data_IF_721399773849
#
_entry.id   IF_721399773849
#
_cell.length_a   1.000
_cell.length_b   1.000
_cell.length_c   1.000
_cell.angle_alpha   90.00
_cell.angle_beta   90.00
_cell.angle_gamma   90.00
#
_symmetry.space_group_name_H-M   'P 1'
#
loop_
_entity.id
_entity.type
_entity.pdbx_description
1 polymer ?
#
# COMPACT_ATOMS: atom_id res chain seq x y z
N UNK A 1 0.33 2.01 -19.25
CA UNK A 1 0.26 1.33 -17.75
C UNK A 1 0.64 2.37 -16.93
N UNK A 2 1.63 3.47 -16.95
CA UNK A 2 1.77 4.10 -15.75
C UNK A 2 0.29 5.00 -15.39
N UNK A 3 -0.21 5.81 -16.41
CA UNK A 3 -1.45 6.33 -16.05
C UNK A 3 -2.45 5.76 -15.10
N UNK A 4 -2.20 4.44 -15.43
CA UNK A 4 -3.36 3.10 -14.73
C UNK A 4 -3.00 3.21 -13.13
N UNK A 5 -1.74 2.94 -13.14
CA UNK A 5 -0.88 2.63 -12.31
C UNK A 5 -0.86 3.64 -11.07
N UNK A 6 -0.83 5.58 -11.45
CA UNK A 6 -1.42 6.42 -10.56
C UNK A 6 -2.88 6.50 -9.99
N UNK A 7 -4.08 5.95 -11.12
CA UNK A 7 -5.20 5.30 -10.16
C UNK A 7 -4.55 4.51 -9.05
N UNK A 8 -4.17 3.50 -9.25
CA UNK A 8 -4.16 2.83 -7.85
C UNK A 8 -3.29 3.60 -7.00
N UNK A 9 -2.12 4.18 -6.78
CA UNK A 9 -1.61 4.67 -6.12
C UNK A 9 -2.25 5.92 -5.54
N UNK A 10 -3.59 6.77 -5.79
CA UNK A 10 -4.48 7.96 -5.37
C UNK A 10 -5.54 7.28 -4.79
N UNK A 11 -6.03 5.57 -5.12
CA UNK A 11 -6.83 5.54 -4.31
C UNK A 11 -6.07 4.79 -2.85
N UNK A 12 -4.96 3.99 -3.02
CA UNK A 12 -4.50 3.50 -1.92
C UNK A 12 -4.05 4.88 -0.99
N UNK A 13 -3.62 5.93 -1.54
CA UNK A 13 -3.34 7.28 -0.74
C UNK A 13 -4.48 7.52 0.25
N UNK A 14 -5.79 7.34 -0.49
CA UNK A 14 -6.99 7.67 0.39
C UNK A 14 -6.96 7.07 1.45
N UNK A 15 -6.59 5.99 1.98
CA UNK A 15 -6.32 5.27 2.93
C UNK A 15 -5.24 5.68 4.40
N UNK A 16 -4.69 6.34 3.86
CA UNK A 16 -3.23 6.61 4.28
C UNK A 16 -3.63 7.63 5.85
N UNK A 17 -4.88 8.38 5.58
CA UNK A 17 -5.68 9.01 6.46
C UNK A 17 -6.03 8.00 7.87
N UNK A 18 -6.52 7.58 7.84
CA UNK A 18 -7.41 6.41 8.62
C UNK A 18 -6.43 5.93 9.23
N UNK A 19 -5.48 4.96 8.37
CA UNK A 19 -4.49 4.14 8.65
C UNK A 19 -3.62 5.34 9.95
N UNK A 20 -3.04 6.06 9.32
CA UNK A 20 -2.32 6.77 10.58
C UNK A 20 -2.98 7.73 11.68
N UNK A 21 -4.26 7.87 11.37
CA UNK A 21 -4.99 8.33 12.55
C UNK A 21 -5.31 6.63 13.46
N UNK A 22 -5.33 5.33 12.88
CA UNK A 22 -5.41 4.71 13.85
C UNK A 22 -4.19 4.11 14.89
N UNK A 23 -3.30 4.23 14.03
CA UNK A 23 -1.65 4.16 15.10
C UNK A 23 -1.44 5.31 15.67
N UNK A 24 -1.54 7.07 15.55
CA UNK A 24 -1.30 7.56 16.20
C UNK A 24 -2.30 7.35 17.87
N UNK A 25 -3.42 6.54 17.76
CA UNK A 25 -4.46 6.47 19.07
C UNK A 25 -4.30 5.37 19.44
N UNK A 26 -3.99 3.85 18.98
CA UNK A 26 -3.77 2.75 19.33
C UNK A 26 -2.26 2.69 19.80
N UNK A 27 -1.40 3.39 18.92
CA UNK A 27 0.41 2.54 19.10
C UNK A 27 0.39 1.57 18.57
N UNK A 28 -0.36 1.11 17.63
CA UNK A 28 -0.54 -0.87 16.78
C UNK A 28 -1.18 0.11 15.05
N UNK A 29 -0.23 -0.80 14.50
CA UNK A 29 -1.24 -0.34 12.83
C UNK A 29 -2.47 -1.27 13.04
N UNK A 30 -3.31 -0.58 12.20
CA UNK A 30 -4.44 -1.95 12.10
C UNK A 30 -4.52 -2.98 11.12
N UNK A 31 -4.58 -3.96 12.02
CA UNK A 31 -4.62 -5.32 10.99
C UNK A 31 -5.60 -5.53 9.96
N UNK A 32 -6.20 -4.69 9.19
CA UNK A 32 -7.41 -5.21 8.56
C UNK A 32 -7.92 -3.72 8.33
N UNK A 33 -8.61 -3.72 7.67
CA UNK A 33 -9.73 -2.40 6.75
C UNK A 33 -10.41 -1.58 7.97
N UNK A 34 -10.88 -2.50 8.97
CA UNK A 34 -11.82 -2.05 10.01
C UNK A 34 -11.47 -1.05 10.70
N UNK A 35 -10.15 -0.53 10.90
CA UNK A 35 -9.62 0.72 11.59
C UNK A 35 -10.27 1.94 10.63
N UNK A 36 -11.89 2.14 10.31
CA UNK A 36 -11.92 2.89 9.58
C UNK A 36 -12.17 3.34 8.12
N UNK A 37 -11.42 2.24 7.55
CA UNK A 37 -11.47 2.34 6.19
C UNK A 37 -12.94 1.24 5.32
N UNK A 38 -12.99 1.93 4.65
CA UNK A 38 -14.15 0.87 3.52
C UNK A 38 -13.52 -0.70 3.31
N UNK A 39 -14.30 -1.53 3.21
CA UNK A 39 -13.99 -3.26 2.88
C UNK A 39 -13.43 -3.14 1.28
N UNK A 40 -12.43 -4.00 0.91
CA UNK A 40 -11.40 -4.13 0.13
C UNK A 40 -11.99 -3.98 -0.98
N UNK A 41 -12.66 -4.24 -0.96
CA UNK A 41 -14.15 -4.74 -2.40
C UNK A 41 -14.75 -3.22 -2.94
N UNK A 42 -14.78 -2.63 -1.69
CA UNK A 42 -15.90 -1.70 -1.94
C UNK A 42 -14.82 -0.09 -2.82
N UNK A 43 -13.55 -0.35 -2.29
CA UNK A 43 -12.72 0.89 -2.75
C UNK A 43 -11.50 0.09 -3.88
N UNK A 44 -12.84 0.58 -4.93
CA UNK A 44 -12.49 -0.09 -6.58
C UNK A 44 -12.32 1.12 -7.14
N UNK A 45 -11.68 0.96 -8.44
CA UNK A 45 -11.83 2.22 -9.54
C UNK A 45 -11.63 1.62 -11.09
N UNK A 46 -11.77 2.65 -11.81
CA UNK A 46 -11.83 2.09 -13.19
C UNK A 46 -10.57 0.79 -13.67
N UNK A 47 -9.33 1.22 -13.00
CA UNK A 47 -7.92 -0.25 -12.91
C UNK A 47 -7.65 -0.51 -11.75
N UNK A 48 -8.74 -0.68 -10.76
CA UNK A 48 -8.06 -1.08 -9.71
C UNK A 48 -9.48 -2.25 -8.63
N UNK A 49 -8.43 -3.28 -8.72
CA UNK A 49 -9.99 -4.23 -8.27
C UNK A 49 -9.98 -4.39 -6.91
N UNK A 50 -8.98 -3.69 -5.97
CA UNK A 50 -9.44 -3.45 -4.30
C UNK A 50 -8.11 -2.52 -4.16
N UNK A 51 -8.07 -2.10 -2.34
CA UNK A 51 -7.42 -1.64 -2.09
C UNK A 51 -7.30 -2.27 -0.38
N UNK A 52 -6.40 -3.46 -0.07
CA UNK A 52 -6.87 -3.57 1.23
C UNK A 52 -5.40 -3.17 2.51
N UNK A 53 -6.05 -2.90 3.60
CA UNK A 53 -5.27 -2.97 4.61
C UNK A 53 -4.41 -4.26 5.43
N UNK A 54 -3.24 -4.38 5.90
CA UNK A 54 -2.76 -5.38 6.43
C UNK A 54 -2.02 -5.16 7.66
N UNK A 55 -2.19 -4.92 8.49
CA UNK A 55 -0.89 -4.48 9.62
C UNK A 55 0.01 -3.04 9.25
N UNK A 56 -1.76 -2.04 8.69
CA UNK A 56 -1.00 -0.31 8.16
C UNK A 56 -0.23 -0.75 7.01
N UNK A 57 0.19 -2.03 6.38
CA UNK A 57 0.15 -1.90 4.98
C UNK A 57 -0.99 -1.42 3.80
N UNK A 58 -1.17 -0.65 2.92
CA UNK A 58 -1.71 -0.73 2.16
C UNK A 58 -1.33 -0.89 0.42
N UNK A 59 -2.27 -2.33 0.19
CA UNK A 59 -1.85 -2.92 -1.02
C UNK A 59 -3.17 -2.69 -2.10
N UNK A 60 -2.78 -1.97 -3.50
CA UNK A 60 -4.03 -1.46 -4.05
C UNK A 60 -3.30 -2.75 -5.07
N UNK A 61 -4.48 -3.43 -5.53
CA UNK A 61 -4.43 -4.49 -6.67
C UNK A 61 -5.11 -4.29 -7.87
N UNK A 62 -4.44 -4.36 -9.08
CA UNK A 62 -4.98 -3.33 -10.18
C UNK A 62 -5.90 -4.59 -10.92
N UNK A 63 -6.99 -4.21 -11.72
CA UNK A 63 -7.91 -5.21 -12.56
C UNK A 63 -7.38 -6.74 -13.22
N UNK A 64 -7.92 -7.46 -13.26
CA UNK A 64 -6.92 -8.42 -14.03
C UNK A 64 -7.98 -8.45 -15.25
N UNK A 65 -8.59 -7.74 -16.01
CA UNK A 65 -9.28 -7.47 -17.41
C UNK A 65 -8.97 -5.55 -17.63
N UNK A 66 -9.27 -5.11 -18.37
CA UNK A 66 -9.38 -3.73 -18.84
C UNK A 66 -7.87 -2.99 -18.58
N UNK A 67 -7.04 -3.11 -18.32
CA UNK A 67 -5.37 -2.63 -17.83
C UNK A 67 -4.48 -3.08 -18.58
N UNK A 68 -2.96 -2.53 -19.11
CA UNK A 68 -2.09 -3.00 -19.63
C UNK A 68 -1.69 -4.14 -19.28
N UNK A 69 -1.14 -5.00 -20.25
CA UNK A 69 -1.06 -6.87 -19.94
C UNK A 69 0.70 -6.61 -19.02
N UNK A 70 0.67 -5.59 -18.92
CA UNK A 70 2.21 -5.99 -17.95
C UNK A 70 2.26 -5.46 -16.37
N UNK A 71 0.83 -5.06 -16.23
CA UNK A 71 0.52 -4.53 -14.84
C UNK A 71 -0.93 -5.31 -14.47
N UNK A 72 -1.66 -6.37 -15.25
CA UNK A 72 -2.82 -7.01 -15.23
C UNK A 72 -2.57 -7.82 -13.39
N UNK A 73 -3.42 -7.82 -13.06
CA UNK A 73 -3.08 -8.31 -11.30
C UNK A 73 -2.26 -8.30 -10.27
N UNK A 74 -1.29 -7.03 -10.89
CA UNK A 74 -0.07 -7.05 -10.08
C UNK A 74 -1.21 -5.74 -8.77
N UNK A 75 0.15 -5.39 -8.27
CA UNK A 75 0.06 -5.19 -6.73
C UNK A 75 1.54 -3.60 -6.72
N UNK A 76 0.76 -2.39 -5.85
CA UNK A 76 1.82 -1.96 -5.47
C UNK A 76 1.33 -1.86 -3.79
N UNK A 77 2.07 -1.27 -2.70
CA UNK A 77 1.72 -1.03 -1.91
C UNK A 77 2.32 0.04 -1.11
N UNK A 78 1.83 1.20 -0.07
CA UNK A 78 2.28 2.16 0.55
C UNK A 78 2.25 2.02 2.25
N UNK A 79 3.33 1.67 2.37
CA UNK A 79 3.31 1.64 3.99
C UNK A 79 4.07 3.00 4.88
N UNK A 80 3.53 3.15 6.68
CA UNK A 80 4.06 4.27 7.03
C UNK A 80 5.12 3.60 8.04
N UNK A 81 6.04 4.56 8.25
CA UNK A 81 6.95 4.60 9.42
C UNK A 81 7.15 5.42 10.48
N UNK A 82 6.62 5.26 11.90
CA UNK A 82 6.58 6.67 12.85
C UNK A 82 8.09 6.91 13.19
N UNK A 83 8.01 8.82 12.38
CA UNK A 83 9.06 9.41 13.08
C UNK A 83 8.45 10.57 13.75
N UNK A 84 9.34 10.72 15.02
CA UNK A 84 9.04 11.96 16.04
C UNK A 84 7.68 12.73 16.13
N UNK A 85 6.69 11.77 16.13
CA UNK A 85 5.12 12.01 16.32
C UNK A 85 4.88 12.39 15.55
N UNK A 86 5.05 12.12 14.14
CA UNK A 86 4.31 12.03 12.49
C UNK A 86 4.69 10.65 11.89
N UNK A 87 4.12 9.89 11.16
CA UNK A 87 3.80 8.77 10.26
C UNK A 87 4.92 9.74 8.97
N UNK A 88 6.16 8.85 8.29
CA UNK A 88 6.71 9.22 7.17
C UNK A 88 6.00 8.31 6.49
N UNK A 89 5.23 8.08 5.43
CA UNK A 89 4.63 7.33 4.32
C UNK A 89 5.99 6.79 3.10
N UNK A 90 5.99 6.03 2.74
CA UNK A 90 6.41 4.98 1.59
C UNK A 90 5.65 4.40 -0.05
N UNK A 91 6.02 4.34 -0.90
CA UNK A 91 5.44 3.94 -1.82
C UNK A 91 5.99 3.42 -2.85
N UNK A 92 5.49 1.88 -2.94
CA UNK A 92 6.97 1.03 -3.78
C UNK A 92 6.10 -0.52 -4.27
N UNK A 93 6.59 -0.98 -4.62
CA UNK A 93 6.48 -2.89 -5.18
C UNK A 93 6.09 -3.15 -3.63
N UNK A 94 5.38 -4.72 -3.76
CA UNK A 94 4.22 -4.57 -2.29
C UNK A 94 5.24 -5.55 -1.26
N UNK A 95 4.68 -4.85 -0.29
CA UNK A 95 5.56 -5.31 1.25
C UNK A 95 4.77 -6.21 2.15
N UNK A 96 5.42 -6.59 3.10
CA UNK A 96 4.42 -7.10 3.95
C UNK A 96 4.93 -6.54 5.25
N UNK A 97 4.34 -6.64 6.22
CA UNK A 97 4.58 -6.12 7.82
C UNK A 97 3.95 -7.15 8.75
N UNK A 98 5.13 -7.93 9.20
CA UNK A 98 4.56 -9.19 9.95
C UNK A 98 3.96 -9.22 10.93
N UNK A 99 3.78 -8.28 12.25
CA UNK A 99 3.26 -7.97 13.45
C UNK A 99 2.74 -5.94 12.72
N UNK A 100 1.83 -5.99 13.60
CA UNK A 100 0.68 -4.67 13.25
C UNK A 100 1.94 -3.92 14.83
N UNK A 101 1.83 -4.69 15.71
CA UNK A 101 3.34 -4.03 16.72
C UNK A 101 4.69 -4.09 16.51
N UNK A 102 5.34 -3.89 14.77
CA UNK A 102 6.68 -3.84 15.12
C UNK A 102 7.34 -2.73 15.69
N UNK A 103 8.38 -3.31 15.76
CA UNK A 103 8.76 -2.52 17.06
C UNK A 103 9.42 -0.82 16.33
N UNK A 104 9.69 -1.49 14.78
CA UNK A 104 10.79 -0.32 14.15
C UNK A 104 10.08 -0.50 13.01
N UNK A 105 8.47 -0.71 13.26
CA UNK A 105 7.69 -0.54 11.75
C UNK A 105 8.11 -1.16 10.56
N UNK A 106 9.59 -2.30 10.80
CA UNK A 106 9.61 -2.58 9.33
C UNK A 106 8.53 -3.25 9.41
N UNK A 107 9.13 -3.70 7.57
CA UNK A 107 8.68 -4.25 6.64
C UNK A 107 9.40 -5.35 5.46
N UNK A 108 9.27 -6.13 4.75
CA UNK A 108 10.14 -6.98 3.96
C UNK A 108 8.77 -6.82 2.53
N UNK A 109 9.64 -7.02 1.58
CA UNK A 109 9.33 -7.27 -0.26
C UNK A 109 8.32 -8.70 -0.15
N UNK A 110 7.11 -8.20 -0.69
CA UNK A 110 6.56 -9.45 -0.73
C UNK A 110 6.99 -10.70 -1.34
N UNK A 111 6.73 -11.75 -1.82
CA UNK A 111 7.43 -13.09 -2.76
C UNK A 111 6.79 -12.03 -4.04
N UNK A 112 7.61 -12.26 -4.84
CA UNK A 112 8.21 -11.65 -5.96
C UNK A 112 7.15 -11.24 -7.01
N UNK A 113 6.17 -12.34 -7.14
CA UNK A 113 5.58 -12.48 -8.30
C UNK A 113 4.27 -11.96 -9.23
N UNK A 114 4.43 -11.07 -8.30
CA UNK A 114 2.77 -9.52 -8.36
C UNK A 114 3.23 -8.56 -8.42
N UNK A 115 4.80 -7.99 -7.79
CA UNK A 115 4.86 -6.40 -8.01
C UNK A 115 4.46 -5.46 -9.35
N UNK A 116 4.47 -4.73 -9.47
CA UNK A 116 4.35 -3.78 -10.30
C UNK A 116 5.54 -3.47 -10.87
N UNK A 117 6.28 -3.73 -11.82
CA UNK A 117 7.53 -3.12 -12.18
C UNK A 117 8.03 -1.56 -12.16
N UNK A 118 9.17 -1.14 -12.03
CA UNK A 118 9.64 -0.16 -11.33
C UNK A 118 8.81 0.90 -12.88
N UNK A 119 9.43 0.54 -14.29
CA UNK A 119 9.73 1.69 -15.27
C UNK A 119 7.96 1.84 -14.96
N UNK A 120 6.82 0.92 -14.85
CA UNK A 120 5.13 1.59 -14.55
C UNK A 120 5.18 2.10 -13.38
N UNK A 121 5.86 2.37 -12.26
CA UNK A 121 5.61 3.17 -10.95
C UNK A 121 6.40 4.65 -11.74
N UNK A 122 5.86 5.67 -11.16
CA UNK A 122 6.42 7.18 -10.73
C UNK A 122 7.60 6.97 -9.89
N UNK A 123 8.30 8.02 -9.96
CA UNK A 123 10.15 8.12 -9.76
C UNK A 123 9.38 8.36 -7.41
N UNK A 124 8.43 9.08 -7.14
CA UNK A 124 7.57 9.08 -6.08
C UNK A 124 6.73 7.50 -5.75
N UNK A 125 6.90 6.26 -6.26
CA UNK A 125 6.75 5.36 -5.60
C UNK A 125 7.56 4.48 -6.14
N UNK A 126 9.07 4.42 -5.81
CA UNK A 126 9.89 3.21 -5.74
C UNK A 126 10.69 3.22 -4.87
N UNK A 127 10.18 3.35 -3.80
CA UNK A 127 11.01 3.03 -2.33
C UNK A 127 10.73 1.61 -2.52
N UNK A 128 11.72 1.02 -1.66
CA UNK A 128 11.91 -0.35 -1.33
C UNK A 128 11.78 -0.94 0.26
N UNK A 129 11.57 -1.63 0.34
CA UNK A 129 11.48 -2.34 1.72
C UNK A 129 12.53 -1.71 2.89
N UNK A 130 13.46 -1.40 2.30
CA UNK A 130 14.80 -1.03 2.98
C UNK A 130 14.31 0.29 3.22
N UNK A 131 14.28 0.84 2.79
CA UNK A 131 14.57 2.67 3.11
C UNK A 131 13.45 3.36 4.00
N UNK A 132 12.53 2.13 4.99
CA UNK A 132 11.58 2.05 5.86
C UNK A 132 12.45 1.68 7.36
N UNK A 133 13.70 1.25 6.92
CA UNK A 133 15.05 0.76 8.20
C UNK A 133 15.43 1.72 8.84
#
# INVERSE_FOLDING_TARGET
ARAQVSEAILLAEGQKSAVTEYYLNHGIWPENNEAGVASPSDIKGKYVKSVTVTNGVVTAQMNPSGVNNEIKGKRLSLWGKRENGSVKWFCGQPVTRANAKADNDDVKDAAADNGINTKHLPSTCRDTSSDAK
#
